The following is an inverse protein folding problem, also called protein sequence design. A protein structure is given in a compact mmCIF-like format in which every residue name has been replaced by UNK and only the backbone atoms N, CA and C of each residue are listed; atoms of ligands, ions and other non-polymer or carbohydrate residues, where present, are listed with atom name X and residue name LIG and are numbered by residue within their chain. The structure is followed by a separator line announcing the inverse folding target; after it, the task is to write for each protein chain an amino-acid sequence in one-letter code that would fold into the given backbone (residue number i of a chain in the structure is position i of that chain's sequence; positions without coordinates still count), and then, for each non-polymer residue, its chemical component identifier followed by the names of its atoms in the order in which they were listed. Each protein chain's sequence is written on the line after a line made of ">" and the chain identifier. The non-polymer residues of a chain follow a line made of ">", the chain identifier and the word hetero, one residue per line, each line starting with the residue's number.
data_IF_293070394246
#
_entry.id   IF_293070394246
#
_cell.length_a   1.000
_cell.length_b   1.000
_cell.length_c   1.000
_cell.angle_alpha   90.00
_cell.angle_beta   90.00
_cell.angle_gamma   90.00
#
_symmetry.space_group_name_H-M   'P 1'
#
loop_
_entity.id
_entity.type
_entity.pdbx_description
1 polymer ?
#
# COMPACT_ATOMS: atom_id res chain seq x y z
N UNK A 1 11.15 31.08 14.43
CA UNK A 1 11.50 29.43 14.25
C UNK A 1 10.40 28.63 14.88
N UNK A 2 9.38 27.94 13.57
CA UNK A 2 8.24 27.14 13.74
C UNK A 2 8.56 25.17 14.51
N UNK A 3 8.60 25.70 15.73
CA UNK A 3 8.95 24.32 16.81
C UNK A 3 7.89 23.07 16.35
N UNK A 4 8.16 22.50 15.37
CA UNK A 4 8.05 21.27 14.61
C UNK A 4 8.28 20.15 15.60
N UNK A 5 8.71 19.97 17.02
CA UNK A 5 8.50 19.35 17.35
C UNK A 5 7.54 18.47 18.33
N UNK A 6 6.05 19.10 18.17
CA UNK A 6 5.17 18.53 18.68
C UNK A 6 3.84 17.87 17.46
N UNK A 7 4.73 17.74 16.10
CA UNK A 7 4.37 17.43 14.87
C UNK A 7 4.41 16.01 15.04
N UNK A 8 3.83 15.09 13.57
CA UNK A 8 3.40 13.69 13.47
C UNK A 8 4.69 13.28 12.54
N UNK A 9 5.17 12.30 12.72
CA UNK A 9 6.00 11.66 11.69
C UNK A 9 5.46 11.52 10.24
N UNK A 10 5.92 11.86 9.12
CA UNK A 10 5.69 11.40 8.05
C UNK A 10 5.13 10.30 7.76
N UNK A 11 3.80 10.39 7.56
CA UNK A 11 3.36 8.78 6.94
C UNK A 11 4.07 8.08 6.09
N UNK A 12 4.37 8.87 4.87
CA UNK A 12 4.88 7.68 3.78
C UNK A 12 6.16 7.18 4.05
N UNK A 13 6.64 7.09 4.93
CA UNK A 13 8.17 6.28 5.74
C UNK A 13 7.45 5.28 6.98
N UNK A 14 6.41 6.12 7.82
CA UNK A 14 6.48 4.58 8.73
C UNK A 14 5.03 3.71 8.68
N UNK A 15 4.37 4.79 8.00
CA UNK A 15 3.33 3.84 7.43
C UNK A 15 3.12 2.27 6.84
N UNK A 16 4.26 2.22 5.65
CA UNK A 16 4.17 0.81 5.24
C UNK A 16 4.80 -0.54 6.08
N UNK A 17 6.02 0.02 6.87
CA UNK A 17 6.63 -0.81 7.91
C UNK A 17 5.28 -0.68 9.10
N UNK A 18 4.68 -0.16 9.91
CA UNK A 18 3.52 -0.74 10.48
C UNK A 18 2.60 -1.54 9.90
N UNK A 19 2.40 -1.08 8.60
CA UNK A 19 1.19 -2.26 7.91
C UNK A 19 1.70 -3.45 8.05
N UNK A 20 3.04 -3.89 7.61
CA UNK A 20 3.72 -4.88 7.23
C UNK A 20 3.82 -5.87 9.16
N UNK A 21 3.76 -5.03 9.90
CA UNK A 21 3.77 -5.59 11.42
C UNK A 21 2.43 -6.16 12.08
N UNK A 22 1.47 -4.89 11.49
CA UNK A 22 0.12 -5.20 12.10
C UNK A 22 -0.15 -6.66 11.16
N UNK A 23 -0.07 -6.62 10.05
CA UNK A 23 -0.70 -7.84 8.94
C UNK A 23 0.38 -9.20 9.44
N UNK A 24 1.51 -9.12 9.62
CA UNK A 24 2.12 -10.04 10.80
C UNK A 24 1.51 -11.02 11.49
N UNK A 25 1.44 -10.03 12.74
CA UNK A 25 0.20 -10.07 13.65
C UNK A 25 -0.63 -10.57 13.50
N UNK A 26 -1.58 -10.79 12.70
CA UNK A 26 -2.86 -10.64 12.34
C UNK A 26 -2.32 -12.22 11.90
N UNK A 27 -1.48 -12.63 10.65
CA UNK A 27 -1.53 -14.17 10.64
C UNK A 27 -1.03 -14.55 11.71
N UNK A 28 -0.08 -14.22 12.09
CA UNK A 28 0.61 -15.02 14.06
C UNK A 28 -0.74 -15.30 15.14
N UNK A 29 -1.80 -14.86 14.78
CA UNK A 29 -2.89 -15.16 15.09
C UNK A 29 -3.36 -16.54 15.80
N UNK A 30 -3.90 -17.36 16.76
CA UNK A 30 -4.47 -18.60 16.59
C UNK A 30 -5.30 -18.98 15.72
N UNK A 31 -5.25 -20.03 15.56
CA UNK A 31 -6.43 -20.86 14.67
C UNK A 31 -7.81 -21.15 15.03
N UNK A 32 -7.47 -20.99 16.37
CA UNK A 32 -8.51 -21.60 17.91
C UNK A 32 -7.75 -20.54 18.41
N UNK A 33 -8.16 -19.39 18.89
CA UNK A 33 -7.96 -18.05 19.95
C UNK A 33 -8.70 -18.95 21.27
N UNK A 34 -8.06 -18.27 22.41
CA UNK A 34 -8.43 -18.47 23.79
C UNK A 34 -9.09 -17.25 24.12
N UNK A 35 -9.72 -16.82 24.99
CA UNK A 35 -11.07 -15.82 25.36
C UNK A 35 -9.61 -14.58 25.95
N UNK A 36 -8.59 -14.90 26.69
CA UNK A 36 -8.01 -14.23 26.84
C UNK A 36 -6.79 -14.00 25.59
N UNK A 37 -5.92 -14.60 24.77
CA UNK A 37 -5.93 -14.26 23.14
C UNK A 37 -7.12 -13.15 22.53
N UNK A 38 -8.09 -13.46 22.49
CA UNK A 38 -9.01 -12.77 21.68
C UNK A 38 -9.07 -11.40 22.26
N UNK A 39 -9.00 -11.46 23.79
CA UNK A 39 -9.19 -9.84 24.86
C UNK A 39 -7.38 -8.96 24.62
N UNK A 40 -6.72 -9.48 24.65
CA UNK A 40 -4.95 -9.09 24.03
C UNK A 40 -5.06 -8.81 22.27
N UNK A 41 -5.82 -9.26 21.59
CA UNK A 41 -5.64 -9.05 20.01
C UNK A 41 -6.42 -7.84 20.11
N UNK A 42 -7.95 -7.16 20.32
CA UNK A 42 -8.72 -6.60 20.22
C UNK A 42 -7.72 -5.39 20.87
N UNK A 43 -7.46 -4.95 22.57
CA UNK A 43 -6.82 -4.51 22.99
C UNK A 43 -5.62 -3.82 22.06
N UNK A 44 -4.84 -4.28 22.04
CA UNK A 44 -3.76 -4.28 20.79
C UNK A 44 -4.23 -3.39 19.87
N UNK A 45 -5.13 -3.57 18.97
CA UNK A 45 -5.53 -3.50 17.85
C UNK A 45 -6.06 -1.73 17.92
N UNK A 46 -7.12 -1.81 19.06
CA UNK A 46 -7.77 -0.73 19.34
C UNK A 46 -6.71 0.37 20.15
N UNK A 47 -5.95 -0.03 21.21
CA UNK A 47 -5.14 1.08 21.46
C UNK A 47 -3.88 1.85 20.41
N UNK A 48 -3.89 1.08 19.04
CA UNK A 48 -3.25 1.50 18.13
C UNK A 48 -3.82 3.13 17.54
N UNK A 49 -5.02 2.92 17.71
CA UNK A 49 -6.06 4.71 17.95
C UNK A 49 -4.92 5.46 18.43
N UNK A 50 -4.47 5.49 19.64
CA UNK A 50 -3.94 6.66 20.53
C UNK A 50 -2.37 6.48 20.04
N UNK A 51 -1.76 5.69 19.62
CA UNK A 51 -0.36 6.10 20.03
C UNK A 51 0.32 6.15 18.03
N UNK A 52 -0.62 5.79 16.56
CA UNK A 52 0.10 6.61 15.49
C UNK A 52 0.32 7.38 15.80
N UNK A 53 1.88 7.84 15.32
CA UNK A 53 2.39 8.97 15.69
C UNK A 53 2.16 10.31 14.21
N UNK A 54 0.48 10.15 14.12
CA UNK A 54 -0.34 11.38 13.13
C UNK A 54 -1.48 11.50 13.63
N UNK A 55 -1.69 12.62 14.15
CA UNK A 55 -3.03 13.17 14.68
C UNK A 55 -4.43 12.68 13.37
N UNK A 56 -4.06 13.03 12.68
CA UNK A 56 -5.12 12.63 11.49
C UNK A 56 -5.28 11.19 10.96
N UNK A 57 -4.21 10.19 11.34
CA UNK A 57 -4.16 9.04 10.99
C UNK A 57 -4.45 8.38 11.81
N UNK A 58 -5.04 8.73 13.53
CA UNK A 58 -5.44 8.24 14.86
C UNK A 58 -7.11 8.41 14.61
N UNK A 59 -7.40 9.88 14.42
CA UNK A 59 -8.78 10.28 13.99
C UNK A 59 -9.70 9.18 12.77
N UNK A 60 -9.29 8.75 11.98
CA UNK A 60 -9.60 8.35 10.98
C UNK A 60 -9.75 6.52 11.57
N UNK A 61 -8.14 6.01 11.81
CA UNK A 61 -8.48 4.71 12.71
C UNK A 61 -9.92 4.42 13.56
N UNK A 62 -9.48 5.53 14.69
CA UNK A 62 -10.34 5.47 15.25
C UNK A 62 -12.03 5.03 14.91
N UNK A 63 -12.42 6.27 13.81
CA UNK A 63 -13.68 5.77 13.05
C UNK A 63 -13.75 5.10 12.81
N UNK A 64 -13.08 4.48 11.81
CA UNK A 64 -12.99 3.42 11.26
C UNK A 64 -13.52 1.97 11.99
N UNK A 65 -12.66 2.04 12.93
CA UNK A 65 -12.58 0.68 14.40
C UNK A 65 -13.97 0.99 14.84
N UNK A 66 -14.58 2.13 15.15
CA UNK A 66 -15.68 2.55 15.65
C UNK A 66 -17.50 2.38 15.30
N UNK A 67 -16.96 2.95 14.30
CA UNK A 67 -18.62 3.38 13.19
C UNK A 67 -18.65 2.65 11.50
N UNK A 68 -17.43 2.21 11.32
CA UNK A 68 -17.56 1.52 9.43
C UNK A 68 -17.91 0.15 9.54
N UNK A 69 -18.60 -0.12 8.72
CA UNK A 69 -19.94 -1.11 8.94
C UNK A 69 -18.60 -2.46 8.86
N UNK A 70 -17.31 -2.86 7.33
CA UNK A 70 -16.73 -3.28 6.92
C UNK A 70 -15.53 -3.50 8.15
N UNK A 71 -15.25 -2.57 9.29
CA UNK A 71 -14.28 -2.51 10.06
C UNK A 71 -14.54 -2.07 11.53
N UNK A 72 -15.46 -2.17 11.84
CA UNK A 72 -15.78 -1.91 13.11
C UNK A 72 -15.02 -3.09 14.19
N UNK A 73 -14.83 -3.20 15.14
CA UNK A 73 -14.50 -3.60 16.08
C UNK A 73 -15.67 -4.44 16.58
N UNK A 74 -15.70 -5.78 16.37
CA UNK A 74 -16.50 -6.87 17.25
C UNK A 74 -15.87 -7.69 17.51
N UNK A 75 -16.43 -8.77 18.27
CA UNK A 75 -16.50 -10.19 18.77
C UNK A 75 -15.78 -11.06 17.46
N UNK A 76 -16.66 -10.63 16.62
CA UNK A 76 -16.10 -11.83 15.48
C UNK A 76 -15.19 -11.69 15.07
N UNK A 77 -14.23 -10.32 14.69
CA UNK A 77 -13.16 -10.21 13.75
C UNK A 77 -12.18 -10.95 14.65
N UNK A 78 -12.15 -11.25 16.11
CA UNK A 78 -11.02 -12.18 16.63
C UNK A 78 -11.46 -13.47 16.91
N UNK A 79 -12.41 -14.00 16.11
CA UNK A 79 -13.13 -15.12 16.07
C UNK A 79 -11.75 -16.41 15.92
N UNK A 80 -10.94 -15.99 15.14
CA UNK A 80 -10.02 -17.10 14.51
C UNK A 80 -9.40 -16.16 13.62
N UNK A 81 -8.01 -17.00 13.23
CA UNK A 81 -6.69 -16.28 12.10
C UNK A 81 -8.01 -15.95 10.73
N UNK A 82 -8.71 -16.39 10.33
CA UNK A 82 -9.22 -16.11 8.71
C UNK A 82 -9.94 -14.93 9.27
N UNK A 83 -10.77 -15.01 10.25
CA UNK A 83 -11.92 -13.41 10.49
C UNK A 83 -10.79 -12.44 10.87
N UNK A 84 -9.43 -12.50 11.70
CA UNK A 84 -8.86 -11.24 12.08
C UNK A 84 -8.16 -10.60 10.56
N UNK A 85 -7.74 -11.57 9.72
CA UNK A 85 -6.88 -11.00 8.90
C UNK A 85 -7.33 -10.60 7.61
N UNK A 86 -8.77 -11.18 7.53
CA UNK A 86 -9.71 -10.58 6.93
C UNK A 86 -9.81 -8.94 7.21
N UNK A 87 -9.95 -8.96 8.49
CA UNK A 87 -10.65 -7.69 9.10
C UNK A 87 -9.36 -6.68 9.06
N UNK A 88 -7.93 -7.08 8.72
CA UNK A 88 -6.96 -6.29 9.07
C UNK A 88 -6.57 -5.95 7.61
N UNK A 89 -7.12 -6.56 6.42
CA UNK A 89 -6.97 -6.68 5.41
C UNK A 89 -8.21 -5.58 4.94
N UNK A 90 -9.15 -5.34 5.38
CA UNK A 90 -10.37 -4.62 5.13
C UNK A 90 -9.77 -3.34 5.77
N UNK A 91 -9.40 -3.03 6.84
CA UNK A 91 -8.91 -2.08 7.03
C UNK A 91 -8.15 -0.89 6.51
N UNK A 92 -6.84 -1.75 6.39
CA UNK A 92 -6.05 -1.26 5.31
C UNK A 92 -6.36 -0.33 3.71
N UNK A 93 -7.84 -1.45 3.28
CA UNK A 93 -8.10 -0.74 1.97
C UNK A 93 -9.15 0.26 2.52
N UNK A 94 -9.69 0.04 3.58
CA UNK A 94 -10.69 1.35 3.88
C UNK A 94 -9.60 2.81 4.18
N UNK A 95 -8.32 2.57 4.29
CA UNK A 95 -7.32 3.82 4.55
C UNK A 95 -6.96 4.04 3.20
N UNK A 96 -6.43 2.99 2.37
CA UNK A 96 -6.37 3.33 0.92
C UNK A 96 -7.34 4.18 0.55
N UNK A 97 -8.75 3.60 0.59
CA UNK A 97 -9.71 4.09 -0.31
C UNK A 97 -9.65 5.81 0.20
N UNK A 98 -9.45 6.21 1.83
CA UNK A 98 -9.16 7.48 2.01
C UNK A 98 -8.21 8.09 1.61
N UNK A 99 -7.17 7.67 1.31
CA UNK A 99 -6.18 8.46 0.61
C UNK A 99 -6.05 8.49 -1.09
N UNK A 100 -7.35 8.09 -1.69
CA UNK A 100 -7.77 7.58 -3.01
C UNK A 100 -7.08 7.09 -3.77
N UNK A 101 -6.20 6.45 -3.06
CA UNK A 101 -5.37 5.34 -3.94
C UNK A 101 -5.68 3.62 -3.92
N UNK A 102 -5.59 3.21 -4.97
CA UNK A 102 -6.10 1.81 -5.08
C UNK A 102 -4.89 0.95 -5.26
N UNK A 103 -4.91 -0.36 -5.31
CA UNK A 103 -3.59 -1.22 -5.14
C UNK A 103 -4.35 -2.61 -6.26
N UNK A 104 -3.70 -3.18 -6.72
CA UNK A 104 -4.08 -4.29 -7.76
C UNK A 104 -3.61 -5.61 -6.52
N UNK A 105 -4.47 -5.92 -5.68
CA UNK A 105 -4.33 -7.05 -4.42
C UNK A 105 -5.68 -7.56 -3.92
N UNK A 106 -5.69 -8.63 -4.02
CA UNK A 106 -6.71 -9.09 -3.36
C UNK A 106 -6.83 -9.92 -2.10
N UNK A 107 -7.67 -10.61 -1.27
CA UNK A 107 -7.35 -10.63 -0.37
C UNK A 107 -6.64 -12.12 -0.11
N UNK A 108 -6.96 -12.99 -1.34
CA UNK A 108 -6.11 -14.60 -1.82
C UNK A 108 -4.85 -14.29 -2.28
N UNK A 109 -4.20 -12.95 -2.98
CA UNK A 109 -2.78 -12.79 -3.08
C UNK A 109 -2.24 -12.27 -1.56
N UNK A 110 -3.37 -11.72 -0.84
CA UNK A 110 -2.17 -11.15 0.71
C UNK A 110 -2.32 -12.23 1.49
N UNK A 111 -3.34 -13.28 0.98
CA UNK A 111 -2.89 -14.73 2.40
C UNK A 111 -1.86 -15.21 1.49
N UNK A 112 -1.41 -15.75 -0.08
CA UNK A 112 -0.92 -16.44 -0.15
C UNK A 112 0.83 -15.53 -0.22
N UNK A 113 1.30 -14.01 0.13
CA UNK A 113 2.36 -13.67 0.41
C UNK A 113 2.58 -13.72 1.82
N UNK A 114 1.39 -13.51 2.55
CA UNK A 114 1.61 -13.95 4.35
C UNK A 114 2.07 -15.18 4.91
N UNK A 115 1.30 -16.51 3.93
CA UNK A 115 1.49 -17.63 4.26
C UNK A 115 2.87 -18.37 3.67
N UNK A 116 3.41 -17.40 2.55
CA UNK A 116 4.89 -17.67 2.57
C UNK A 116 5.69 -17.64 3.87
N UNK A 117 5.59 -16.62 4.71
CA UNK A 117 6.30 -16.28 5.67
C UNK A 117 5.96 -16.91 6.90
N UNK A 118 4.83 -18.13 6.84
CA UNK A 118 4.88 -19.08 7.96
C UNK A 118 5.97 -20.09 8.01
N UNK A 119 6.55 -20.25 9.25
CA UNK A 119 7.64 -20.76 9.95
C UNK A 119 7.67 -22.38 9.52
N UNK A 120 7.94 -22.77 8.77
CA UNK A 120 7.68 -24.81 8.32
C UNK A 120 9.44 -25.07 8.87
N UNK A 121 9.60 -24.78 10.15
CA UNK A 121 10.83 -25.27 10.83
C UNK A 121 10.68 -26.78 10.66
N UNK A 122 11.95 -27.53 10.28
CA UNK A 122 12.64 -28.72 10.83
C UNK A 122 12.85 -28.65 11.98
N UNK A 123 12.89 -29.23 13.24
CA UNK A 123 13.20 -29.06 14.68
C UNK A 123 14.54 -30.30 14.46
N UNK A 124 15.98 -29.16 14.74
CA UNK A 124 17.20 -30.06 15.03
C UNK A 124 17.58 -29.47 16.59
N UNK A 125 18.75 -30.09 17.21
CA UNK A 125 19.35 -29.79 18.08
C UNK A 125 19.09 -28.47 18.84
N UNK A 126 19.36 -27.44 17.49
CA UNK A 126 20.04 -25.98 17.44
C UNK A 126 18.94 -24.93 17.31
N UNK A 127 17.48 -25.51 16.73
CA UNK A 127 16.50 -24.70 16.99
C UNK A 127 15.51 -24.74 15.69
N UNK A 128 14.92 -23.29 15.21
CA UNK A 128 14.23 -23.74 14.23
C UNK A 128 14.37 -23.40 12.93
N UNK A 129 14.67 -23.94 11.85
CA UNK A 129 15.88 -24.51 10.82
C UNK A 129 14.76 -24.09 9.57
N UNK A 130 14.22 -22.88 8.84
CA UNK A 130 13.41 -22.82 7.75
C UNK A 130 14.35 -23.66 6.70
N UNK A 131 13.94 -24.23 6.05
CA UNK A 131 14.26 -24.74 4.49
C UNK A 131 14.83 -23.77 3.75
N UNK A 132 16.40 -23.64 3.20
CA UNK A 132 16.58 -22.34 2.19
C UNK A 132 15.73 -21.87 1.01
N UNK A 133 15.34 -22.65 0.44
CA UNK A 133 14.51 -22.47 -0.76
C UNK A 133 12.86 -21.93 -0.67
N UNK A 134 12.27 -22.02 0.94
CA UNK A 134 11.24 -21.57 1.78
C UNK A 134 12.12 -20.17 1.91
N UNK A 135 12.52 -19.70 2.45
CA UNK A 135 13.47 -18.67 2.93
C UNK A 135 13.27 -17.73 1.48
N UNK A 136 14.06 -18.14 0.46
CA UNK A 136 14.08 -17.54 -0.65
C UNK A 136 13.17 -17.13 -1.12
N UNK A 137 12.06 -17.72 -1.39
CA UNK A 137 10.32 -17.54 -1.45
C UNK A 137 9.99 -16.13 -0.67
N UNK A 138 9.68 -16.51 0.40
CA UNK A 138 9.70 -15.35 1.31
C UNK A 138 10.10 -14.07 1.24
N UNK A 139 11.93 -14.37 1.24
CA UNK A 139 12.46 -13.23 0.82
C UNK A 139 11.75 -12.08 -0.38
N UNK A 140 11.31 -13.21 -1.37
CA UNK A 140 11.07 -12.89 -2.70
C UNK A 140 9.66 -12.05 -2.77
N UNK A 141 9.00 -12.36 -1.78
CA UNK A 141 7.54 -12.18 -1.94
C UNK A 141 7.45 -11.05 -0.48
N UNK A 142 8.64 -11.03 0.02
CA UNK A 142 8.61 -9.65 0.74
C UNK A 142 9.27 -8.39 0.52
N UNK A 143 10.66 -8.64 -0.41
CA UNK A 143 10.79 -7.83 -1.39
C UNK A 143 10.06 -7.18 -2.42
N UNK A 144 9.31 -7.83 -2.87
CA UNK A 144 8.02 -7.38 -3.98
C UNK A 144 7.46 -6.55 -3.45
N UNK A 145 7.00 -5.49 -3.92
CA UNK A 145 6.46 -3.97 -3.48
C UNK A 145 4.90 -3.87 -4.71
N UNK A 146 3.56 -3.54 -4.29
CA UNK A 146 2.99 -3.18 -4.84
C UNK A 146 2.77 -1.70 -5.20
N UNK A 147 2.59 -1.66 -6.36
CA UNK A 147 2.91 -0.05 -7.06
C UNK A 147 1.63 0.62 -7.08
N UNK A 148 0.93 2.01 -6.88
CA UNK A 148 -0.36 2.34 -6.72
C UNK A 148 -1.09 2.04 -8.32
N UNK A 149 -2.61 1.74 -8.57
CA UNK A 149 -2.91 1.36 -9.65
C UNK A 149 -4.14 2.79 -9.94
N UNK A 150 -3.84 3.44 -10.88
CA UNK A 150 -4.33 4.32 -11.71
C UNK A 150 -5.43 3.58 -12.79
N UNK A 151 -6.67 3.88 -13.01
CA UNK A 151 -7.48 3.50 -14.19
C UNK A 151 -7.26 3.62 -15.51
N UNK A 152 -7.05 2.52 -16.29
CA UNK A 152 -6.67 3.09 -17.78
C UNK A 152 -7.24 3.99 -18.73
N UNK A 153 -8.78 4.55 -18.50
CA UNK A 153 -9.72 5.46 -18.96
C UNK A 153 -8.78 7.08 -18.31
N UNK A 154 -8.40 6.42 -17.00
CA UNK A 154 -8.13 8.06 -16.42
C UNK A 154 -6.48 8.28 -17.32
N UNK A 155 -5.58 6.96 -16.97
CA UNK A 155 -4.22 7.30 -17.99
C UNK A 155 -4.45 7.86 -19.28
N UNK A 156 -5.48 7.05 -20.28
CA UNK A 156 -5.55 7.19 -21.63
C UNK A 156 -5.97 8.83 -21.94
N UNK A 157 -6.17 9.63 -20.45
CA UNK A 157 -6.62 11.13 -20.85
C UNK A 157 -5.59 12.17 -21.10
N UNK A 158 -3.78 11.54 -20.74
CA UNK A 158 -3.17 12.66 -20.62
C UNK A 158 -2.38 12.13 -21.94
N UNK A 159 -3.01 11.14 -23.01
CA UNK A 159 -2.18 10.47 -24.16
C UNK A 159 -1.65 12.53 -24.70
N UNK A 160 -2.63 13.21 -25.20
CA UNK A 160 -2.06 14.31 -25.65
C UNK A 160 -1.38 15.29 -25.21
N UNK A 161 -1.28 15.59 -24.19
CA UNK A 161 -0.47 16.12 -23.24
C UNK A 161 0.82 15.57 -23.01
N UNK A 162 1.19 14.33 -22.94
CA UNK A 162 2.46 13.45 -22.78
C UNK A 162 2.74 13.52 -24.74
N UNK A 163 2.27 13.55 -25.92
CA UNK A 163 2.67 13.64 -27.08
C UNK A 163 3.35 15.43 -26.96
N UNK A 164 2.57 16.10 -26.24
CA UNK A 164 3.16 17.20 -26.86
C UNK A 164 4.23 17.83 -25.48
N UNK A 165 4.74 16.84 -24.69
CA UNK A 165 5.93 16.55 -24.12
C UNK A 165 6.68 15.72 -24.70
N UNK A 166 6.95 15.02 -26.10
CA UNK A 166 7.41 14.33 -26.78
C UNK A 166 7.77 12.66 -25.95
N UNK A 167 6.48 12.50 -25.28
CA UNK A 167 6.92 10.87 -24.43
C UNK A 167 5.18 10.20 -25.22
N UNK A 168 5.87 9.13 -25.79
CA UNK A 168 4.68 8.09 -26.12
C UNK A 168 3.85 7.19 -25.49
N UNK A 169 3.08 7.74 -24.89
CA UNK A 169 2.65 7.03 -23.40
C UNK A 169 1.50 6.11 -24.15
N UNK A 170 1.06 5.73 -25.60
CA UNK A 170 0.30 5.43 -26.38
C UNK A 170 0.26 4.16 -26.54
N UNK A 171 1.75 3.89 -26.68
CA UNK A 171 2.49 2.44 -27.03
C UNK A 171 2.47 1.71 -25.55
N UNK A 172 3.00 2.42 -24.75
CA UNK A 172 3.07 1.67 -23.15
C UNK A 172 1.57 1.13 -22.64
N UNK A 173 0.91 1.89 -22.85
CA UNK A 173 -0.89 1.86 -22.40
C UNK A 173 -1.09 0.53 -23.03
N UNK A 174 -0.58 0.53 -24.01
CA UNK A 174 -1.07 -0.94 -25.32
C UNK A 174 -0.88 -2.26 -24.30
N UNK A 175 0.12 -2.39 -23.69
CA UNK A 175 0.68 -3.47 -23.32
C UNK A 175 0.04 -3.94 -21.90
N UNK A 176 -0.52 -5.56 -21.70
CA UNK A 176 -1.00 -5.42 -20.85
C UNK A 176 0.23 -6.40 -19.36
N UNK A 177 0.22 -4.94 -18.61
CA UNK A 177 0.98 -4.89 -17.65
C UNK A 177 -0.04 -5.45 -15.99
N UNK A 178 -0.57 -6.06 -16.55
CA UNK A 178 -1.54 -6.78 -14.84
C UNK A 178 -1.62 -8.46 -15.47
N UNK A 179 -0.72 -8.70 -16.64
CA UNK A 179 -0.87 -10.26 -16.76
C UNK A 179 0.42 -10.41 -15.88
N UNK A 180 0.52 -11.58 -14.93
CA UNK A 180 1.25 -12.18 -13.97
C UNK A 180 2.79 -12.02 -13.87
N UNK A 181 3.35 -12.34 -15.48
CA UNK A 181 4.61 -12.16 -15.76
C UNK A 181 4.92 -10.31 -15.42
N UNK A 182 4.15 -9.94 -16.34
CA UNK A 182 4.49 -8.56 -16.42
C UNK A 182 4.03 -7.09 -15.02
N UNK A 183 3.21 -7.80 -14.85
CA UNK A 183 2.97 -7.13 -13.14
C UNK A 183 3.87 -6.46 -12.34
N UNK A 184 4.63 -7.66 -11.68
CA UNK A 184 6.27 -7.83 -11.49
C UNK A 184 7.22 -6.47 -12.22
N UNK A 185 7.36 -6.80 -13.31
CA UNK A 185 7.87 -5.95 -13.78
C UNK A 185 8.10 -3.64 -13.85
N UNK A 186 6.48 -4.13 -13.77
CA UNK A 186 5.65 -2.65 -13.98
C UNK A 186 5.66 -2.38 -12.29
N UNK A 187 5.25 -3.39 -11.37
CA UNK A 187 5.68 -2.77 -9.66
C UNK A 187 7.25 -2.38 -9.60
N UNK A 188 7.94 -3.02 -10.50
CA UNK A 188 9.71 -2.73 -10.02
C UNK A 188 9.97 -1.55 -11.06
N UNK A 189 9.75 -1.23 -11.59
CA UNK A 189 9.74 0.31 -12.72
C UNK A 189 8.96 1.06 -11.58
N UNK A 190 7.62 1.09 -11.21
CA UNK A 190 7.02 2.09 -11.14
C UNK A 190 7.83 2.76 -9.62
N UNK A 191 8.41 1.61 -8.73
CA UNK A 191 9.14 1.65 -7.48
C UNK A 191 10.81 2.18 -7.67
N UNK A 192 11.18 1.89 -8.80
CA UNK A 192 12.44 3.04 -9.43
C UNK A 192 12.10 4.53 -9.34
N UNK A 193 11.12 4.62 -10.10
CA UNK A 193 10.96 6.03 -10.70
C UNK A 193 10.27 6.86 -9.42
N UNK A 194 9.63 6.07 -8.55
CA UNK A 194 9.02 6.51 -7.04
C UNK A 194 10.06 7.10 -6.14
N UNK A 195 10.91 6.20 -6.19
CA UNK A 195 12.14 6.53 -5.32
C UNK A 195 12.87 7.24 -5.74
N UNK A 196 13.01 7.06 -7.32
CA UNK A 196 14.56 8.40 -7.63
C UNK A 196 13.66 9.72 -7.52
N UNK A 197 12.35 9.35 -7.41
CA UNK A 197 11.44 10.51 -7.59
C UNK A 197 11.77 11.73 -5.69
N UNK A 198 11.24 10.81 -4.74
CA UNK A 198 11.50 10.78 -3.25
C UNK A 198 12.72 11.06 -3.19
N UNK A 199 13.74 10.96 -3.73
CA UNK A 199 15.00 10.54 -3.26
C UNK A 199 15.93 12.23 -3.77
N UNK A 200 15.59 12.60 -4.97
CA UNK A 200 15.61 13.86 -5.27
C UNK A 200 14.77 15.00 -5.44
N UNK A 201 14.02 14.83 -4.51
CA UNK A 201 12.70 16.26 -4.37
C UNK A 201 12.26 16.42 -5.63
N UNK A 202 11.98 15.15 -6.27
CA UNK A 202 11.10 15.40 -8.24
C UNK A 202 9.69 15.54 -7.87
N UNK A 203 9.23 16.64 -7.71
CA UNK A 203 7.71 16.87 -7.77
C UNK A 203 7.13 16.44 -8.57
N UNK A 204 5.30 15.60 -8.06
CA UNK A 204 4.61 14.71 -9.33
C UNK A 204 3.91 15.98 -10.48
N UNK A 205 3.72 17.38 -10.39
CA UNK A 205 3.65 18.63 -10.96
C UNK A 205 4.55 19.09 -10.73
N UNK A 206 4.33 19.89 -12.08
CA UNK A 206 5.38 20.70 -12.53
C UNK A 206 5.19 21.92 -12.07
N UNK A 207 6.31 22.84 -10.98
CA UNK A 207 6.39 23.79 -10.17
C UNK A 207 6.08 25.60 -11.09
N UNK A 208 6.96 25.53 -12.42
CA UNK A 208 7.02 26.61 -12.88
C UNK A 208 6.85 26.49 -14.68
N UNK A 209 6.69 27.54 -15.30
CA UNK A 209 7.09 27.53 -16.57
C UNK A 209 5.13 27.15 -17.34
N UNK A 210 5.75 26.81 -18.69
CA UNK A 210 4.63 26.34 -19.57
C UNK A 210 3.00 25.50 -18.85
N UNK A 211 3.77 24.03 -18.60
CA UNK A 211 3.13 23.55 -18.08
C UNK A 211 3.10 23.26 -16.52
N UNK A 212 3.34 24.31 -16.18
CA UNK A 212 2.82 24.17 -14.37
C UNK A 212 1.54 23.86 -13.85
N UNK A 213 1.65 23.44 -13.00
CA UNK A 213 0.20 22.45 -12.55
C UNK A 213 0.00 21.28 -13.36
N UNK A 214 0.66 20.80 -14.02
CA UNK A 214 0.24 19.57 -14.89
C UNK A 214 1.36 18.70 -14.52
N UNK A 215 1.21 17.45 -14.89
CA UNK A 215 2.43 16.36 -14.58
C UNK A 215 3.77 16.29 -15.13
N UNK A 216 4.52 15.80 -14.28
CA UNK A 216 6.51 16.20 -14.74
C UNK A 216 6.37 14.89 -15.78
N UNK A 217 7.50 14.87 -16.54
CA UNK A 217 7.84 13.48 -16.96
C UNK A 217 8.12 12.09 -16.32
N UNK A 218 8.57 12.30 -15.11
CA UNK A 218 8.49 11.17 -14.15
C UNK A 218 7.24 10.48 -13.75
N UNK A 219 6.06 11.69 -13.83
CA UNK A 219 4.55 11.49 -12.97
C UNK A 219 4.28 10.52 -14.80
N UNK A 220 4.37 11.36 -15.87
CA UNK A 220 3.93 10.55 -17.04
C UNK A 220 4.14 9.77 -17.21
N UNK A 221 5.44 8.95 -16.90
CA UNK A 221 6.34 7.72 -16.70
C UNK A 221 5.05 6.69 -16.25
N UNK A 222 4.87 7.41 -14.53
CA UNK A 222 4.21 6.36 -14.18
C UNK A 222 2.87 6.43 -14.81
N UNK A 223 2.30 7.33 -15.11
CA UNK A 223 0.87 7.25 -15.67
C UNK A 223 1.07 6.22 -16.86
N UNK A 224 2.23 6.29 -17.53
CA UNK A 224 1.76 5.17 -18.74
C UNK A 224 2.15 4.21 -18.28
N UNK A 225 2.25 3.97 -17.20
CA UNK A 225 2.75 2.43 -16.32
C UNK A 225 0.93 2.14 -15.37
N UNK A 226 0.59 2.83 -15.62
CA UNK A 226 -0.83 2.92 -15.17
C UNK A 226 -0.97 3.15 -13.38
N UNK A 227 -0.11 3.77 -12.66
CA UNK A 227 0.43 3.95 -11.47
C UNK A 227 0.12 5.87 -11.46
N UNK A 228 0.41 6.35 -10.45
CA UNK A 228 0.88 7.50 -9.80
C UNK A 228 1.14 7.63 -8.57
N UNK A 229 1.47 8.76 -8.29
CA UNK A 229 2.10 9.47 -6.55
C UNK A 229 0.57 10.06 -6.07
N UNK A 230 0.07 10.27 -7.11
CA UNK A 230 -1.23 11.56 -7.08
C UNK A 230 -2.07 10.86 -7.13
N UNK A 231 -3.49 10.83 -6.00
CA UNK A 231 -4.82 10.32 -6.23
C UNK A 231 -5.91 10.18 -7.05
N UNK A 232 -6.77 9.24 -7.95
CA UNK A 232 -7.27 9.67 -9.17
C UNK A 232 -8.26 11.03 -8.75
N UNK A 233 -8.70 11.48 -7.73
CA UNK A 233 -9.45 12.83 -7.16
C UNK A 233 -8.31 14.49 -7.82
N UNK A 234 -7.20 14.28 -7.73
CA UNK A 234 -6.15 14.81 -7.95
C UNK A 234 -5.69 14.99 -8.86
N UNK A 235 -5.84 13.60 -9.87
CA UNK A 235 -5.22 13.49 -11.60
C UNK A 235 -6.81 14.26 -12.25
N UNK A 236 -8.28 13.84 -11.75
CA UNK A 236 -9.14 14.43 -12.04
C UNK A 236 -9.13 16.25 -12.46
N UNK A 237 -8.80 16.56 -11.23
CA UNK A 237 -8.51 18.08 -10.95
C UNK A 237 -7.60 18.48 -11.81
N UNK A 238 -6.64 17.81 -12.10
CA UNK A 238 -5.84 18.44 -12.96
C UNK A 238 -5.75 18.06 -14.32
N UNK A 239 -6.61 17.24 -14.83
CA UNK A 239 -7.91 16.95 -16.54
C UNK A 239 -8.11 18.58 -16.63
N UNK A 240 -8.64 19.16 -15.74
CA UNK A 240 -9.60 20.70 -16.35
C UNK A 240 -8.54 21.26 -16.83
N UNK A 241 -7.26 21.31 -16.76
CA UNK A 241 -6.18 22.32 -17.35
C UNK A 241 -5.98 21.72 -18.40
N UNK A 242 -6.15 21.12 -19.09
CA UNK A 242 -5.97 20.53 -20.62
C UNK A 242 -6.91 21.17 -21.85
#
# INVERSE_FOLDING_TARGET
>A
MDDNKNNGLMTKIWGAHLWEGLHAIAFGYPIEPTEEQKSHYKNFFYELAYTLPCKFSRESYLKFISEDNDTKMTDDIVKNRDTLTHWIYNLHNKVNQKLGITYDITYDDFVEKYETFRAKCKHDNNGCVMPIELKADAYKRNLYKEAPVIKKELAEKFIRYAEERNFDIKTILSVDIFSKDNRRLRNKICWEIINKMRENAIPSLETEGKYKDRPTINELKLISLQSSNLSNDELEKILILF
#
